data_IF_106226940730
#
_entry.id   IF_106226940730
#
_cell.length_a   1.000
_cell.length_b   1.000
_cell.length_c   1.000
_cell.angle_alpha   90.00
_cell.angle_beta   90.00
_cell.angle_gamma   90.00
#
_symmetry.space_group_name_H-M   'P 1'
#
loop_
_entity.id
_entity.type
_entity.pdbx_description
1 polymer ?
#
# COMPACT_ATOMS: atom_id res chain seq x y z
N UNK A 1 27.01 3.37 -12.73
CA UNK A 1 25.49 3.53 -12.44
C UNK A 1 25.18 4.86 -12.89
N UNK A 2 23.86 5.04 -13.73
CA UNK A 2 23.43 6.15 -13.47
C UNK A 2 22.47 6.39 -12.39
N UNK A 3 22.18 7.30 -12.04
CA UNK A 3 20.86 7.75 -10.75
C UNK A 3 19.80 7.09 -11.60
N UNK A 4 19.14 6.95 -12.97
CA UNK A 4 18.00 5.98 -13.72
C UNK A 4 18.53 4.64 -13.26
N UNK A 5 19.68 4.15 -13.60
CA UNK A 5 20.07 3.08 -13.47
C UNK A 5 19.41 2.30 -11.52
N UNK A 6 20.14 3.33 -10.69
CA UNK A 6 19.84 2.96 -8.89
C UNK A 6 18.57 3.49 -8.59
N UNK A 7 17.81 4.36 -9.77
CA UNK A 7 15.96 4.02 -9.19
C UNK A 7 15.38 3.37 -10.08
N UNK A 8 15.54 2.39 -10.85
CA UNK A 8 15.12 1.90 -11.34
C UNK A 8 15.49 0.08 -10.80
N UNK A 9 16.69 -0.12 -9.93
CA UNK A 9 16.92 -1.28 -9.30
C UNK A 9 16.15 -0.97 -8.47
N UNK A 10 16.25 0.30 -7.39
CA UNK A 10 15.30 0.74 -6.19
C UNK A 10 13.81 -0.17 -6.04
N UNK A 11 13.28 0.16 -7.65
CA UNK A 11 11.58 -0.07 -7.77
C UNK A 11 11.88 -1.42 -7.95
N UNK A 12 13.11 -2.33 -8.32
CA UNK A 12 12.64 -3.32 -8.68
C UNK A 12 12.85 -4.48 -7.35
N UNK A 13 13.63 -4.17 -6.62
CA UNK A 13 13.61 -4.34 -5.29
C UNK A 13 12.68 -4.14 -4.19
N UNK A 14 12.00 -2.93 -4.16
CA UNK A 14 11.14 -2.74 -3.32
C UNK A 14 9.88 -3.62 -4.06
N UNK A 15 9.69 -4.04 -5.38
CA UNK A 15 8.62 -5.02 -5.82
C UNK A 15 8.29 -6.16 -5.16
N UNK A 16 10.07 -6.59 -5.58
CA UNK A 16 10.15 -7.84 -4.90
C UNK A 16 10.19 -8.07 -3.48
N UNK A 17 10.29 -7.34 -2.47
CA UNK A 17 10.25 -7.32 -1.16
C UNK A 17 8.94 -7.22 -0.99
N UNK A 18 8.04 -6.38 -1.77
CA UNK A 18 6.41 -6.70 -1.33
C UNK A 18 5.97 -8.20 -1.69
N UNK A 19 6.26 -7.94 -2.59
CA UNK A 19 5.40 -9.55 -3.16
C UNK A 19 6.10 -10.44 -2.63
N UNK A 20 7.64 -10.73 -1.59
CA UNK A 20 8.19 -11.51 -0.48
C UNK A 20 7.15 -11.85 0.61
N UNK A 21 6.98 -10.19 1.17
CA UNK A 21 6.17 -9.82 1.98
C UNK A 21 4.42 -10.56 2.49
N UNK A 22 4.02 -10.59 1.18
CA UNK A 22 2.60 -11.14 0.48
C UNK A 22 2.61 -12.34 0.87
N UNK A 23 3.50 -13.34 0.27
CA UNK A 23 4.02 -14.94 0.52
C UNK A 23 4.14 -15.32 1.82
N UNK A 24 4.94 -14.70 2.64
CA UNK A 24 4.91 -14.75 3.89
C UNK A 24 3.56 -14.39 5.03
N UNK A 25 2.86 -13.85 5.07
CA UNK A 25 1.31 -13.32 5.11
C UNK A 25 0.55 -14.09 4.63
N UNK A 26 0.37 -14.55 3.45
CA UNK A 26 -0.30 -15.41 2.69
C UNK A 26 -1.27 -16.55 3.38
N UNK A 27 -1.30 -17.43 4.47
CA UNK A 27 -1.52 -17.93 5.52
C UNK A 27 -1.95 -17.55 6.55
N UNK A 28 -1.93 -16.10 7.03
CA UNK A 28 -2.54 -14.99 7.81
C UNK A 28 -3.89 -14.13 7.42
N UNK A 29 -4.83 -14.93 8.34
CA UNK A 29 -6.09 -13.66 8.06
C UNK A 29 -6.22 -12.54 8.45
N UNK A 30 -7.30 -11.86 8.30
CA UNK A 30 -7.39 -10.14 8.52
C UNK A 30 -7.17 -9.37 7.22
N UNK A 31 -7.15 -8.16 7.68
CA UNK A 31 -6.80 -7.03 6.47
C UNK A 31 -5.28 -6.48 6.48
N UNK A 32 -4.97 -5.92 5.31
CA UNK A 32 -3.75 -5.40 5.64
C UNK A 32 -3.87 -3.93 6.13
N UNK A 33 -3.02 -2.80 6.23
CA UNK A 33 -3.27 -1.41 6.74
C UNK A 33 -1.80 -1.12 5.44
N UNK A 34 -2.19 -0.35 5.02
CA UNK A 34 -0.85 0.75 4.30
C UNK A 34 -0.83 2.24 4.71
N UNK A 35 0.37 2.55 5.50
CA UNK A 35 -0.21 3.78 5.81
C UNK A 35 0.91 4.93 5.13
N UNK A 36 0.06 5.74 4.28
CA UNK A 36 0.78 6.66 3.47
C UNK A 36 0.29 5.89 2.48
N UNK A 37 -0.39 6.74 1.34
CA UNK A 37 -0.90 6.38 -0.30
C UNK A 37 -0.34 7.05 -1.52
N UNK A 38 0.54 8.30 -0.83
CA UNK A 38 1.02 8.99 -1.75
C UNK A 38 0.51 8.73 -3.40
N UNK A 39 1.39 7.99 -4.30
CA UNK A 39 0.99 8.22 -5.93
C UNK A 39 -0.09 6.72 -5.97
N UNK A 40 0.18 6.14 -4.85
CA UNK A 40 -0.77 5.06 -5.04
C UNK A 40 -0.10 4.04 -5.87
N UNK A 41 1.25 3.65 -6.05
CA UNK A 41 1.79 2.93 -7.12
C UNK A 41 1.86 1.37 -5.98
N UNK A 42 2.23 1.85 -4.54
CA UNK A 42 2.56 0.61 -3.70
C UNK A 42 0.97 -0.28 -3.40
N UNK A 43 -0.36 0.51 -3.24
CA UNK A 43 -1.42 0.21 -3.08
C UNK A 43 -1.91 -0.64 -4.26
N UNK A 44 -1.66 0.05 -5.59
CA UNK A 44 -1.83 -0.56 -6.39
C UNK A 44 -1.34 -2.01 -6.63
N UNK A 45 -0.56 -2.24 -6.73
CA UNK A 45 0.47 -3.94 -6.52
C UNK A 45 0.18 -4.80 -5.41
N UNK A 46 -0.31 -3.92 -4.49
CA UNK A 46 -0.64 -4.75 -3.29
C UNK A 46 -2.06 -5.32 -3.28
N UNK A 47 -2.62 -4.52 -4.13
CA UNK A 47 -4.45 -5.06 -4.05
C UNK A 47 -4.17 -6.05 -5.10
N UNK A 48 -3.33 -6.07 -6.31
CA UNK A 48 -3.16 -7.44 -6.74
C UNK A 48 -2.33 -8.50 -6.25
N UNK A 49 -1.22 -8.34 -5.77
CA UNK A 49 -0.78 -9.35 -4.81
C UNK A 49 -1.24 -10.26 -3.66
N UNK A 50 -2.12 -9.29 -3.03
CA UNK A 50 -2.65 -9.74 -1.63
C UNK A 50 -4.80 -9.70 -1.76
N UNK A 51 -4.58 -9.69 -3.56
CA UNK A 51 -6.44 -10.42 -3.24
C UNK A 51 -6.70 -11.88 -2.99
N UNK A 52 -7.81 -11.91 -2.61
CA UNK A 52 -8.83 -11.00 -2.03
C UNK A 52 -8.72 -10.10 -0.95
N UNK A 53 -7.44 -10.12 -0.22
CA UNK A 53 -7.33 -9.34 1.34
C UNK A 53 -7.84 -8.06 1.12
N UNK A 54 -8.57 -8.08 2.28
CA UNK A 54 -9.18 -6.00 2.28
C UNK A 54 -7.75 -4.89 2.52
N UNK A 55 -7.65 -4.59 2.03
CA UNK A 55 -6.31 -3.69 2.45
C UNK A 55 -7.04 -2.07 2.49
N UNK A 56 -6.82 -1.94 4.06
CA UNK A 56 -7.37 -0.08 4.18
C UNK A 56 -5.91 0.56 4.12
N UNK A 57 -6.48 1.85 3.92
CA UNK A 57 -5.18 2.91 3.89
C UNK A 57 -5.59 3.94 4.25
N UNK A 58 -4.54 4.21 5.32
CA UNK A 58 -4.59 5.86 6.28
C UNK A 58 -3.17 6.32 5.26
N UNK A 59 -3.99 8.15 4.94
CA UNK A 59 -3.79 8.84 4.26
C UNK A 59 -4.10 10.25 4.64
N UNK A 60 -3.56 11.64 4.92
CA UNK A 60 -3.94 12.91 4.81
C UNK A 60 -4.41 13.46 4.14
N UNK A 61 -4.33 13.61 2.73
CA UNK A 61 -4.99 13.91 1.77
C UNK A 61 -4.50 13.56 0.48
N UNK A 62 -5.42 13.03 -0.04
CA UNK A 62 -5.20 11.95 -1.46
C UNK A 62 -4.83 12.58 -2.95
N UNK A 63 -3.92 12.27 -3.45
CA UNK A 63 -2.91 12.77 -4.34
C UNK A 63 -2.34 11.12 -5.36
N UNK A 64 -3.18 10.37 -5.02
CA UNK A 64 -2.78 9.03 -6.07
C UNK A 64 -3.59 8.99 -7.65
N UNK A 65 -3.49 8.53 -8.94
CA UNK A 65 -4.08 8.05 -9.49
C UNK A 65 -5.80 7.34 -8.94
N UNK A 66 -6.65 8.15 -9.71
CA UNK A 66 -7.88 7.40 -9.94
C UNK A 66 -7.63 6.04 -10.02
N UNK A 67 -7.35 5.14 -10.45
CA UNK A 67 -6.95 3.95 -10.90
C UNK A 67 -6.20 3.71 -9.65
N UNK A 68 -5.66 3.85 -8.56
CA UNK A 68 -4.63 3.36 -7.53
C UNK A 68 -4.89 4.11 -6.31
N UNK A 69 -6.39 4.60 -6.42
CA UNK A 69 -7.08 4.81 -5.28
C UNK A 69 -8.56 3.81 -4.47
N UNK A 70 -8.31 3.72 -3.18
CA UNK A 70 -8.80 2.78 -2.63
C UNK A 70 -10.47 3.62 -2.60
N UNK A 71 -11.20 2.26 -2.67
CA UNK A 71 -12.82 2.80 -2.29
C UNK A 71 -12.63 3.29 -0.91
N UNK A 72 -13.98 4.44 -0.86
CA UNK A 72 -14.03 5.78 0.15
C UNK A 72 -14.20 4.98 1.36
N UNK A 73 -14.95 3.34 1.48
CA UNK A 73 -14.89 2.59 2.79
C UNK A 73 -13.41 2.39 3.13
N UNK A 74 -12.95 2.10 2.63
CA UNK A 74 -11.09 1.23 2.91
C UNK A 74 -10.51 3.07 2.78
N UNK A 75 -10.83 4.12 3.02
CA UNK A 75 -9.96 5.15 3.31
C UNK A 75 -10.29 6.06 4.17
N UNK A 76 -9.15 5.86 5.46
CA UNK A 76 -9.38 6.67 6.16
C UNK A 76 -8.53 7.49 6.04
N UNK A 77 -9.26 8.67 6.22
CA UNK A 77 -8.26 9.88 6.31
C UNK A 77 -8.27 10.70 7.46
N UNK A 78 -7.04 11.90 7.24
CA UNK A 78 -6.31 12.39 8.55
C UNK A 78 -5.07 11.58 9.10
N UNK A 79 -4.78 12.53 10.49
CA UNK A 79 -3.51 11.94 10.81
C UNK A 79 -3.98 10.85 11.07
N UNK A 80 -2.68 9.74 11.13
CA UNK A 80 -2.75 8.09 11.49
C UNK A 80 -2.85 8.06 13.11
N UNK A 81 -2.34 9.20 13.85
CA UNK A 81 -2.35 9.13 15.07
C UNK A 81 -4.09 8.83 15.54
N UNK A 82 -4.83 9.39 14.64
CA UNK A 82 -6.42 9.78 15.01
C UNK A 82 -7.06 8.40 14.73
N UNK A 83 -6.25 8.29 13.56
CA UNK A 83 -7.34 7.01 12.29
C UNK A 83 -6.99 5.75 13.06
N UNK A 84 -5.70 5.48 12.90
CA UNK A 84 -5.87 4.08 13.41
C UNK A 84 -6.27 3.80 14.55
N UNK A 85 -6.15 3.92 15.36
CA UNK A 85 -6.70 3.67 16.85
C UNK A 85 -8.52 3.10 16.54
N UNK A 86 -9.16 3.86 15.73
CA UNK A 86 -10.33 3.75 15.23
C UNK A 86 -10.42 2.16 14.39
N UNK A 87 -9.30 1.63 13.47
CA UNK A 87 -9.50 0.75 12.65
C UNK A 87 -9.13 -0.66 13.65
N UNK A 88 -8.68 -0.37 14.55
CA UNK A 88 -8.51 -1.57 15.31
C UNK A 88 -9.56 -2.31 16.16
#
# INVERSE_FOLDING_TARGET
>A
MSRLDLFIDRMVSQRACLEHAAALVADMDGPAFELGLGNGRTYHHMRKVLDPRAIYVFERAVASHPDSTPPDDMLLLGDVYDTLPQAL
#
